data_IF_655108343332
#
_entry.id   IF_655108343332
#
_cell.length_a   1.000
_cell.length_b   1.000
_cell.length_c   1.000
_cell.angle_alpha   90.00
_cell.angle_beta   90.00
_cell.angle_gamma   90.00
#
_symmetry.space_group_name_H-M   'P 1'
#
loop_
_entity.id
_entity.type
_entity.pdbx_description
1 polymer ?
#
# COMPACT_ATOMS: atom_id res chain seq x y z
N UNK A 1 -21.33 -14.28 15.49
CA UNK A 1 -20.36 -14.54 15.10
C UNK A 1 -19.85 -13.84 13.87
N UNK A 2 -20.86 -12.88 13.14
CA UNK A 2 -20.73 -12.67 11.81
C UNK A 2 -20.53 -10.58 12.21
N UNK A 3 -20.48 -10.08 13.26
CA UNK A 3 -20.38 -8.88 12.96
C UNK A 3 -18.97 -8.01 13.21
N UNK A 4 -18.27 -8.78 13.81
CA UNK A 4 -16.74 -8.22 14.36
C UNK A 4 -16.19 -8.53 12.43
N UNK A 5 -16.17 -9.29 12.24
CA UNK A 5 -15.69 -9.74 10.79
C UNK A 5 -15.60 -8.45 9.91
N UNK A 6 -17.11 -8.10 9.55
CA UNK A 6 -17.48 -6.94 8.42
C UNK A 6 -16.88 -5.53 9.05
N UNK A 7 -16.06 -5.20 9.87
CA UNK A 7 -15.36 -4.32 10.22
C UNK A 7 -13.94 -3.84 9.80
N UNK A 8 -13.30 -5.07 9.23
CA UNK A 8 -12.13 -5.57 9.12
C UNK A 8 -11.90 -5.98 7.83
N UNK A 9 -11.84 -5.21 6.72
CA UNK A 9 -12.11 -5.35 4.78
C UNK A 9 -11.13 -4.51 4.69
N UNK A 10 -10.06 -4.87 3.61
CA UNK A 10 -8.95 -4.11 3.21
C UNK A 10 -10.37 -2.62 2.26
N UNK A 11 -10.21 -1.80 2.01
CA UNK A 11 -10.67 -1.04 1.14
C UNK A 11 -11.05 -1.38 -0.27
N UNK A 12 -11.94 -1.60 -0.42
CA UNK A 12 -12.00 -1.89 -2.18
C UNK A 12 -13.00 -1.12 -2.96
N UNK A 13 -13.73 -0.53 -2.16
CA UNK A 13 -14.85 0.50 -2.84
C UNK A 13 -13.96 1.62 -3.94
N UNK A 14 -14.84 1.42 -5.33
CA UNK A 14 -14.00 2.19 -6.52
C UNK A 14 -15.37 3.52 -6.52
N UNK A 15 -14.75 4.71 -6.41
CA UNK A 15 -15.50 5.52 -6.42
C UNK A 15 -15.51 6.42 -7.94
N UNK A 16 -16.79 5.98 -8.35
CA UNK A 16 -17.04 6.58 -10.26
C UNK A 16 -17.11 7.82 -10.51
N UNK A 17 -17.13 8.57 -9.37
CA UNK A 17 -17.21 10.02 -9.99
C UNK A 17 -16.31 10.29 -9.81
N UNK A 18 -15.08 10.11 -9.24
CA UNK A 18 -13.83 10.59 -9.41
C UNK A 18 -12.96 9.97 -10.59
N UNK A 19 -13.22 8.55 -11.33
CA UNK A 19 -13.36 8.25 -12.80
C UNK A 19 -13.53 9.17 -13.52
N UNK A 20 -15.05 9.72 -13.52
CA UNK A 20 -15.69 10.21 -14.42
C UNK A 20 -14.83 12.00 -14.27
N UNK A 21 -14.14 12.03 -13.21
CA UNK A 21 -13.53 13.77 -13.40
C UNK A 21 -12.24 13.41 -13.88
N UNK A 22 -11.43 12.19 -13.57
CA UNK A 22 -10.58 12.03 -14.47
C UNK A 22 -10.52 12.31 -16.30
N UNK A 23 -11.51 11.41 -16.80
CA UNK A 23 -12.36 10.56 -17.75
C UNK A 23 -12.10 12.42 -18.23
N UNK A 24 -12.89 12.99 -17.80
CA UNK A 24 -13.28 14.26 -18.78
C UNK A 24 -11.95 15.21 -19.22
N UNK A 25 -11.03 15.23 -17.75
CA UNK A 25 -9.91 15.84 -18.27
C UNK A 25 -8.85 15.48 -19.08
N UNK A 26 -8.83 14.31 -19.05
CA UNK A 26 -8.19 13.43 -19.96
C UNK A 26 -8.16 13.49 -21.59
N UNK A 27 -9.51 13.30 -21.44
CA UNK A 27 -10.37 12.67 -23.04
C UNK A 27 -10.12 14.02 -24.09
N UNK A 28 -9.39 13.70 -25.39
CA UNK A 28 -9.19 14.52 -26.08
C UNK A 28 -9.87 15.17 -26.78
N UNK A 29 -10.09 16.13 -26.99
CA UNK A 29 -11.25 17.06 -27.09
C UNK A 29 -11.69 16.99 -28.57
N UNK A 30 -10.36 16.40 -29.77
CA UNK A 30 -11.14 15.90 -30.74
C UNK A 30 -11.93 14.80 -31.24
N UNK A 31 -11.70 13.88 -29.98
CA UNK A 31 -12.30 12.88 -30.08
C UNK A 31 -14.07 12.61 -29.52
N UNK A 32 -15.37 11.89 -29.92
CA UNK A 32 -16.68 12.30 -29.90
C UNK A 32 -16.90 11.07 -28.78
N UNK A 33 -16.11 10.36 -28.39
CA UNK A 33 -16.55 9.65 -27.98
C UNK A 33 -15.91 7.92 -27.76
N UNK A 34 -14.90 7.94 -28.80
CA UNK A 34 -14.32 6.66 -28.61
C UNK A 34 -12.60 7.04 -29.88
N UNK A 35 -11.77 6.04 -29.21
CA UNK A 35 -10.24 6.31 -29.47
C UNK A 35 -9.93 5.19 -30.33
N UNK A 36 -9.50 4.85 -31.38
CA UNK A 36 -8.94 3.53 -32.26
C UNK A 36 -7.59 3.98 -32.65
N UNK A 37 -7.02 4.97 -32.64
CA UNK A 37 -5.39 5.17 -32.73
C UNK A 37 -4.96 4.83 -31.62
N UNK A 38 -3.80 4.08 -31.60
CA UNK A 38 -2.97 3.54 -30.95
C UNK A 38 -1.88 4.81 -30.07
N UNK A 39 -1.09 5.48 -30.54
CA UNK A 39 -0.91 6.26 -30.08
C UNK A 39 -1.58 7.53 -29.39
N UNK A 40 -2.80 7.80 -29.75
CA UNK A 40 -3.84 8.60 -29.46
C UNK A 40 -4.19 7.76 -27.76
N UNK A 41 -4.77 7.01 -27.98
CA UNK A 41 -4.67 5.56 -26.94
C UNK A 41 -3.85 5.68 -25.91
N UNK A 42 -2.34 5.88 -26.00
CA UNK A 42 -1.33 5.85 -24.73
C UNK A 42 -1.29 7.42 -24.42
N UNK A 43 -1.38 8.05 -25.44
CA UNK A 43 -1.46 9.62 -24.90
C UNK A 43 -2.29 9.67 -23.72
N UNK A 44 -3.48 9.34 -24.34
CA UNK A 44 -4.65 9.53 -23.15
C UNK A 44 -4.58 8.53 -21.47
N UNK A 45 -3.76 7.76 -22.08
CA UNK A 45 -3.02 7.18 -20.73
C UNK A 45 -2.14 7.72 -19.74
N UNK A 46 -1.04 8.33 -20.66
CA UNK A 46 -0.53 9.15 -20.10
C UNK A 46 -1.29 10.51 -19.58
N UNK A 47 -2.01 11.24 -20.15
CA UNK A 47 -2.67 12.39 -19.47
C UNK A 47 -3.56 12.21 -18.48
N UNK A 48 -4.17 11.01 -18.42
CA UNK A 48 -4.79 10.40 -17.33
C UNK A 48 -3.72 9.74 -16.14
N UNK A 49 -2.56 9.37 -16.05
CA UNK A 49 -1.68 8.95 -15.27
C UNK A 49 -1.53 10.38 -14.50
N UNK A 50 -0.95 11.67 -15.70
CA UNK A 50 -0.91 12.95 -14.93
C UNK A 50 -1.81 13.52 -14.15
N UNK A 51 -3.18 12.93 -14.35
CA UNK A 51 -3.97 13.86 -13.75
C UNK A 51 -4.25 12.98 -12.38
N UNK A 52 -4.06 11.55 -11.98
CA UNK A 52 -4.23 10.76 -11.07
C UNK A 52 -3.27 11.23 -10.62
N UNK A 53 -2.32 11.29 -10.53
CA UNK A 53 -1.10 11.74 -9.46
C UNK A 53 -1.38 13.00 -9.40
N UNK A 54 -1.67 13.93 -10.07
CA UNK A 54 -1.91 15.14 -9.35
C UNK A 54 -3.32 15.08 -8.25
N UNK A 55 -4.25 14.62 -8.59
CA UNK A 55 -5.61 14.39 -7.41
C UNK A 55 -4.82 13.89 -6.49
N UNK A 56 -4.00 12.65 -6.73
CA UNK A 56 -3.61 12.18 -5.63
C UNK A 56 -2.61 13.30 -3.92
N UNK A 57 -2.01 14.05 -4.85
CA UNK A 57 -1.51 14.82 -4.16
C UNK A 57 -2.14 16.03 -3.44
N UNK A 58 -3.50 16.29 -4.00
CA UNK A 58 -4.35 16.89 -3.52
C UNK A 58 -5.04 16.39 -2.71
N UNK A 59 -5.04 14.90 -2.35
CA UNK A 59 -5.78 14.37 -1.28
C UNK A 59 -4.17 14.20 0.27
N UNK A 60 -3.27 13.96 -0.52
CA UNK A 60 -1.59 14.17 0.65
C UNK A 60 -1.44 15.12 1.14
N UNK A 61 -1.94 16.42 0.78
CA UNK A 61 -1.58 18.06 0.52
C UNK A 61 -2.93 18.32 2.35
N UNK A 62 -3.89 17.72 1.86
CA UNK A 62 -5.05 17.49 2.66
C UNK A 62 -4.97 17.52 4.52
N UNK A 63 -4.23 16.53 4.45
CA UNK A 63 -4.17 15.88 5.93
C UNK A 63 -2.09 15.76 5.79
N UNK A 64 -2.08 15.45 7.24
CA UNK A 64 -0.75 15.53 7.62
C UNK A 64 -0.04 14.43 6.92
N UNK A 65 0.98 14.20 6.50
CA UNK A 65 1.87 12.85 6.06
C UNK A 65 1.78 11.90 6.79
N UNK A 66 1.58 11.69 8.23
CA UNK A 66 1.92 10.80 9.00
C UNK A 66 0.45 9.96 9.01
N UNK A 67 -0.50 10.80 9.03
CA UNK A 67 -1.77 10.84 8.99
C UNK A 67 -1.65 9.39 7.82
N UNK A 68 -1.25 9.74 6.12
CA UNK A 68 -1.48 9.26 5.28
C UNK A 68 -0.41 7.39 5.34
N UNK A 69 0.34 7.75 5.92
CA UNK A 69 1.53 6.62 6.06
C UNK A 69 0.56 5.56 6.90
N UNK A 70 0.08 5.78 8.37
CA UNK A 70 -0.58 5.09 8.89
C UNK A 70 -1.64 4.74 8.13
N UNK A 71 -2.65 5.39 7.71
CA UNK A 71 -3.84 4.18 6.66
C UNK A 71 -3.23 3.38 5.79
N UNK A 72 -2.04 3.88 5.01
CA UNK A 72 -1.45 2.86 4.23
C UNK A 72 -1.00 1.85 4.91
N UNK A 73 -0.34 2.00 5.82
CA UNK A 73 -0.11 0.09 6.78
C UNK A 73 -1.35 -0.74 7.03
N UNK A 74 -2.02 0.19 7.62
CA UNK A 74 -3.34 -0.47 8.03
C UNK A 74 -4.13 -1.24 6.70
N UNK A 75 -3.67 -0.43 5.76
CA UNK A 75 -4.72 -0.72 4.06
C UNK A 75 -3.66 -2.58 3.93
N UNK A 76 -2.19 -2.52 4.01
CA UNK A 76 -1.88 -3.18 3.18
C UNK A 76 -1.49 -4.57 4.03
N UNK A 77 -1.56 -4.36 5.32
CA UNK A 77 -1.95 -5.44 6.60
C UNK A 77 -3.69 -6.28 6.44
N UNK A 78 -4.32 -5.32 5.67
CA UNK A 78 -5.92 -5.49 5.60
C UNK A 78 -5.53 -6.59 4.78
N UNK A 79 -5.25 -6.08 3.40
CA UNK A 79 -4.91 -6.62 2.26
C UNK A 79 -3.91 -8.15 2.44
N UNK A 80 -2.66 -7.91 3.09
CA UNK A 80 -1.94 -9.04 3.48
C UNK A 80 -3.25 -10.28 3.89
N UNK A 81 -3.71 -10.05 5.04
CA UNK A 81 -4.84 -10.92 5.83
C UNK A 81 -5.79 -11.48 4.62
N UNK A 82 -6.56 -10.58 4.27
CA UNK A 82 -7.36 -10.69 2.96
C UNK A 82 -7.13 -12.07 2.45
N UNK A 83 -5.58 -11.72 1.86
CA UNK A 83 -4.89 -12.97 1.07
C UNK A 83 -4.53 -14.29 1.77
N UNK A 84 -4.41 -13.64 2.84
CA UNK A 84 -3.25 -14.95 3.83
C UNK A 84 -4.67 -16.26 4.22
N UNK A 85 -5.59 -15.82 5.19
CA UNK A 85 -6.59 -16.05 5.69
C UNK A 85 -7.62 -16.80 4.85
N UNK A 86 -7.66 -16.47 3.36
CA UNK A 86 -8.42 -17.39 2.52
C UNK A 86 -7.99 -18.20 1.73
N UNK A 87 -6.61 -18.89 2.17
CA UNK A 87 -5.86 -20.19 1.36
C UNK A 87 -7.12 -21.02 1.46
N UNK A 88 -7.87 -21.25 2.04
CA UNK A 88 -9.23 -22.44 2.57
C UNK A 88 -10.79 -22.12 1.71
N UNK A 89 -10.44 -20.58 1.05
CA UNK A 89 -12.27 -19.97 0.74
C UNK A 89 -11.80 -19.82 -0.69
N UNK A 90 -12.75 -19.90 -1.76
CA UNK A 90 -12.54 -19.50 -2.96
C UNK A 90 -12.73 -17.69 -2.81
N UNK A 91 -11.62 -16.67 -2.97
CA UNK A 91 -11.62 -15.38 -2.93
C UNK A 91 -12.60 -15.04 -3.32
N UNK A 92 -13.44 -13.82 -3.48
CA UNK A 92 -14.50 -13.46 -4.40
C UNK A 92 -13.90 -12.82 -5.71
N UNK A 93 -13.61 -13.14 -7.09
CA UNK A 93 -12.78 -13.17 -7.87
C UNK A 93 -12.64 -11.17 -7.79
N UNK A 94 -13.00 -10.12 -7.90
CA UNK A 94 -13.07 -9.03 -7.67
C UNK A 94 -12.05 -8.85 -6.99
N UNK A 95 -11.57 -9.58 -5.02
CA UNK A 95 -10.65 -9.20 -4.67
C UNK A 95 -9.20 -9.69 -5.30
N UNK A 96 -9.29 -10.78 -6.33
CA UNK A 96 -7.98 -10.85 -6.55
C UNK A 96 -7.27 -9.87 -7.60
N UNK A 97 -8.31 -9.04 -8.25
CA UNK A 97 -8.29 -7.96 -9.30
C UNK A 97 -7.55 -6.64 -8.85
N UNK A 98 -7.96 -6.67 -7.78
CA UNK A 98 -7.35 -5.75 -6.11
C UNK A 98 -6.03 -5.56 -5.85
N UNK A 99 -5.67 -6.64 -5.38
CA UNK A 99 -4.52 -6.91 -4.53
C UNK A 99 -3.23 -6.65 -4.93
N UNK A 100 -3.18 -6.69 -6.27
CA UNK A 100 -1.65 -6.12 -6.78
C UNK A 100 -1.66 -4.39 -6.18
N UNK A 101 -2.75 -3.64 -6.09
CA UNK A 101 -2.55 -2.02 -5.86
C UNK A 101 -3.37 -2.54 -4.49
N UNK A 102 -4.01 -3.17 -3.81
CA UNK A 102 -3.89 -3.32 -2.37
C UNK A 102 -2.20 -3.51 -1.50
N UNK A 103 -1.74 -4.01 -2.25
CA UNK A 103 -0.30 -4.28 -1.60
C UNK A 103 0.58 -3.24 -1.97
N UNK A 104 0.84 -2.90 -3.67
CA UNK A 104 2.06 -1.80 -3.90
C UNK A 104 1.63 -0.12 -4.12
N UNK A 105 0.08 -0.37 -4.49
CA UNK A 105 -0.12 1.46 -4.37
C UNK A 105 -0.18 1.93 -3.20
N UNK A 106 -0.84 1.35 -1.74
CA UNK A 106 -0.21 2.01 -0.57
C UNK A 106 0.90 2.20 -0.13
N UNK A 107 2.08 1.34 -0.49
CA UNK A 107 3.42 1.40 -0.47
C UNK A 107 3.81 2.78 -1.41
N UNK A 108 3.71 2.90 -2.42
CA UNK A 108 3.55 4.48 -2.82
C UNK A 108 2.83 5.95 -2.27
N UNK A 109 1.66 5.93 -1.61
CA UNK A 109 1.50 6.50 -0.31
C UNK A 109 2.15 7.10 0.71
N UNK A 110 2.89 5.57 0.93
CA UNK A 110 4.10 5.83 2.00
C UNK A 110 5.45 6.64 1.94
N UNK A 111 5.87 6.21 0.23
CA UNK A 111 6.53 7.10 -0.15
C UNK A 111 6.59 8.24 -0.55
N UNK A 112 5.23 8.75 -0.93
CA UNK A 112 5.23 10.37 -1.30
C UNK A 112 4.96 11.24 -0.10
N UNK A 113 4.60 9.99 0.86
CA UNK A 113 3.92 11.05 2.47
C UNK A 113 5.44 11.04 3.06
N UNK A 114 6.09 9.81 2.81
CA UNK A 114 7.88 10.02 3.52
C UNK A 114 8.58 11.30 2.60
N UNK A 115 8.65 11.69 1.32
CA UNK A 115 8.89 12.67 0.56
C UNK A 115 8.25 13.67 1.71
N UNK A 116 7.37 14.75 1.70
CA UNK A 116 6.78 15.70 2.13
C UNK A 116 7.13 15.89 3.74
N UNK A 117 7.42 14.53 4.54
CA UNK A 117 7.69 14.43 5.95
C UNK A 117 9.52 15.04 5.77
N UNK A 118 10.08 15.14 4.76
CA UNK A 118 11.21 16.12 4.73
C UNK A 118 11.14 17.47 4.42
N UNK A 119 9.86 17.87 4.22
CA UNK A 119 9.89 19.13 4.18
C UNK A 119 9.59 20.12 5.80
N UNK A 120 10.33 21.03 5.93
CA UNK A 120 10.15 21.40 6.96
C UNK A 120 9.54 22.46 8.07
N UNK A 121 8.31 22.96 6.65
CA UNK A 121 6.89 23.58 6.72
C UNK A 121 5.45 22.38 6.92
N UNK A 122 5.17 22.53 8.29
CA UNK A 122 3.87 21.88 8.47
C UNK A 122 2.75 22.23 8.59
N UNK A 123 3.12 23.40 8.65
CA UNK A 123 1.89 24.34 8.82
C UNK A 123 0.58 24.96 7.95
N UNK A 124 1.13 24.34 6.58
CA UNK A 124 0.07 23.96 6.41
C UNK A 124 -1.42 22.44 6.16
N UNK A 125 -0.26 21.94 6.30
CA UNK A 125 -1.39 20.44 6.39
C UNK A 125 -2.46 20.99 7.08
N UNK A 126 -3.71 19.78 7.38
CA UNK A 126 -4.75 19.41 8.25
C UNK A 126 -4.38 18.88 9.31
N UNK A 127 -5.07 19.10 10.38
CA UNK A 127 -5.28 18.56 11.61
C UNK A 127 -5.94 17.23 12.10
N UNK A 128 -6.58 17.10 10.67
CA UNK A 128 -7.42 15.97 10.75
C UNK A 128 -7.26 14.97 9.92
N UNK A 129 -7.69 13.11 10.50
CA UNK A 129 -7.09 12.07 9.78
C UNK A 129 -8.47 11.90 8.73
N UNK A 130 -7.78 11.15 7.29
CA UNK A 130 -8.13 10.53 6.46
C UNK A 130 -9.62 9.94 6.66
N UNK A 131 -10.74 10.47 6.17
CA UNK A 131 -12.15 9.44 6.54
C UNK A 131 -12.44 8.20 5.65
N UNK A 132 -13.24 7.42 5.53
CA UNK A 132 -13.13 6.30 4.95
C UNK A 132 -13.56 6.44 3.42
N UNK A 133 -14.12 7.67 3.32
CA UNK A 133 -14.50 8.46 1.90
C UNK A 133 -13.64 8.88 0.97
N UNK A 134 -12.46 9.59 1.88
CA UNK A 134 -11.18 10.18 1.42
C UNK A 134 -10.24 9.40 1.26
N UNK A 135 -10.45 7.88 1.79
CA UNK A 135 -9.44 6.77 1.70
C UNK A 135 -10.05 5.95 0.44
N UNK A 136 -11.25 5.78 0.34
CA UNK A 136 -11.83 5.04 -1.44
C UNK A 136 -11.71 5.87 -2.56
N UNK A 137 -11.63 6.99 -2.39
CA UNK A 137 -11.26 7.56 -3.28
C UNK A 137 -9.66 7.84 -3.62
N UNK A 138 -8.56 8.05 -2.62
CA UNK A 138 -7.57 7.50 -2.89
C UNK A 138 -6.72 6.10 -3.47
N UNK A 139 -7.62 4.90 -2.66
CA UNK A 139 -7.94 3.61 -3.73
C UNK A 139 -8.17 3.55 -4.41
N UNK A 140 -9.24 4.72 -4.92
CA UNK A 140 -9.50 4.88 -6.84
C UNK A 140 -8.87 5.18 -7.50
N UNK A 141 -8.08 6.55 -7.14
CA UNK A 141 -6.89 7.15 -7.42
C UNK A 141 -5.53 6.46 -7.76
N UNK A 142 -5.55 5.00 -6.81
CA UNK A 142 -4.56 4.61 -7.00
C UNK A 142 -4.49 3.06 -7.96
N UNK A 143 -5.70 2.54 -8.28
CA UNK A 143 -6.53 1.98 -9.01
C UNK A 143 -6.06 2.88 -10.71
N UNK A 144 -6.47 3.29 -10.81
CA UNK A 144 -6.57 3.93 -12.16
C UNK A 144 -5.17 4.56 -12.80
N UNK A 145 -4.49 5.43 -11.44
CA UNK A 145 -3.12 5.54 -11.92
C UNK A 145 -2.49 4.11 -12.40
N UNK A 146 -2.53 2.56 -11.56
CA UNK A 146 -1.60 1.72 -12.19
C UNK A 146 -2.00 1.31 -13.21
N UNK A 147 -3.41 0.80 -13.25
CA UNK A 147 -3.77 0.68 -15.11
C UNK A 147 -3.28 1.62 -16.40
N UNK A 148 -3.62 2.89 -15.83
CA UNK A 148 -2.59 3.69 -16.94
C UNK A 148 -1.38 3.69 -17.02
N UNK A 149 -0.07 3.50 -16.19
CA UNK A 149 1.01 3.18 -16.15
C UNK A 149 1.30 1.74 -17.20
N UNK A 150 0.65 0.95 -16.66
CA UNK A 150 0.26 -0.41 -17.37
C UNK A 150 -0.31 -0.46 -18.61
N UNK A 151 -1.28 0.01 -18.61
CA UNK A 151 -1.45 0.28 -20.35
C UNK A 151 -0.53 0.98 -21.37
N UNK A 152 -0.28 1.63 -20.58
CA UNK A 152 0.51 3.11 -21.26
C UNK A 152 1.94 2.14 -21.88
N UNK A 153 2.40 1.52 -21.14
CA UNK A 153 3.70 0.62 -21.07
C UNK A 153 3.92 -0.66 -22.13
N UNK A 154 2.59 -0.74 -21.95
CA UNK A 154 2.56 -2.52 -22.94
C UNK A 154 2.31 -1.96 -24.41
N UNK A 155 1.46 -0.38 -24.16
CA UNK A 155 1.19 0.03 -25.51
C UNK A 155 2.91 0.36 -25.98
N UNK A 156 3.56 0.97 -25.12
CA UNK A 156 4.98 1.55 -26.23
C UNK A 156 5.47 0.40 -25.92
N UNK A 157 5.79 -0.65 -25.87
CA UNK A 157 6.34 -1.95 -26.01
C UNK A 157 6.14 -2.56 -27.07
N UNK A 158 4.83 -2.89 -27.58
CA UNK A 158 4.14 -3.56 -27.61
C UNK A 158 3.29 -2.98 -29.12
N UNK A 159 3.62 -1.78 -29.04
CA UNK A 159 2.40 -1.38 -30.34
C UNK A 159 1.97 -1.69 -31.93
N UNK A 160 3.40 -2.60 -32.04
CA UNK A 160 3.27 -3.28 -33.35
C UNK A 160 2.37 -4.16 -33.13
N UNK A 161 2.10 -5.12 -32.35
CA UNK A 161 1.25 -6.31 -32.01
C UNK A 161 -0.29 -5.95 -31.89
N UNK A 162 -0.72 -4.41 -31.39
CA UNK A 162 -2.10 -3.77 -31.27
C UNK A 162 -2.35 -3.20 -33.17
N UNK A 163 -3.02 -3.74 -33.24
CA UNK A 163 -3.67 -3.24 -34.52
C UNK A 163 -5.33 -2.79 -34.49
N UNK A 164 -6.02 -3.17 -33.41
CA UNK A 164 -7.20 -3.22 -33.00
C UNK A 164 -7.77 -2.64 -32.39
N UNK A 165 -6.48 -2.00 -30.80
CA UNK A 165 -6.99 -1.17 -30.23
C UNK A 165 -8.30 -0.14 -29.97
N UNK A 166 -9.14 -0.76 -28.92
CA UNK A 166 -10.10 0.75 -28.87
C UNK A 166 -10.44 1.14 -27.89
N UNK A 167 -10.76 2.54 -27.67
CA UNK A 167 -11.33 2.63 -26.03
C UNK A 167 -12.79 3.79 -26.40
N UNK A 168 -13.67 3.04 -25.39
CA UNK A 168 -14.27 4.26 -25.38
C UNK A 168 -15.34 5.14 -24.15
N UNK A 169 -15.57 6.44 -24.53
CA UNK A 169 -15.48 7.03 -23.12
C UNK A 169 -16.93 6.73 -22.08
N UNK A 170 -15.90 5.83 -21.10
CA UNK A 170 -16.53 5.01 -19.71
C UNK A 170 -15.40 5.29 -18.89
N UNK A 171 -16.19 5.17 -17.24
CA UNK A 171 -15.01 4.89 -16.42
C UNK A 171 -14.67 2.78 -16.40
N UNK A 172 -14.88 2.83 -17.26
CA UNK A 172 -14.50 1.40 -17.52
C UNK A 172 -12.96 1.16 -17.91
N UNK A 173 -12.64 2.15 -18.58
CA UNK A 173 -11.46 2.37 -19.15
C UNK A 173 -10.17 1.68 -18.09
N UNK A 174 -10.47 2.26 -16.79
CA UNK A 174 -8.99 2.41 -15.79
C UNK A 174 -9.36 1.03 -14.85
N UNK A 175 -9.83 -0.06 -15.26
CA UNK A 175 -10.04 -1.22 -14.91
C UNK A 175 -9.78 -1.90 -15.81
N UNK A 176 -9.77 -1.85 -16.70
CA UNK A 176 -10.23 -3.06 -18.19
C UNK A 176 -9.11 -2.25 -19.38
N UNK A 177 -8.43 -3.25 -19.72
CA UNK A 177 -8.03 -3.28 -21.36
C UNK A 177 -8.81 -2.89 -22.47
N UNK A 178 -8.15 -2.03 -22.90
CA UNK A 178 -8.40 -1.72 -24.68
C UNK A 178 -9.57 -2.55 -24.87
N UNK A 179 -10.30 -2.54 -25.77
CA UNK A 179 -10.89 -3.53 -27.04
C UNK A 179 -10.00 -3.93 -27.55
N UNK A 180 -10.08 -5.13 -27.66
CA UNK A 180 -8.98 -5.80 -28.30
C UNK A 180 -9.05 -6.92 -29.01
N UNK A 181 -8.94 -6.85 -30.81
CA UNK A 181 -9.23 -8.46 -31.23
C UNK A 181 -8.41 -9.93 -30.32
N UNK A 182 -9.20 -10.87 -30.67
CA UNK A 182 -8.85 -12.51 -29.58
C UNK A 182 -7.03 -12.43 -29.76
N UNK A 183 -7.12 -12.23 -31.19
CA UNK A 183 -5.66 -12.71 -31.40
C UNK A 183 -4.42 -11.80 -30.28
N UNK A 184 -5.14 -10.68 -29.82
CA UNK A 184 -4.08 -9.58 -29.43
C UNK A 184 -4.25 -9.91 -27.58
N UNK A 185 -5.36 -9.92 -27.09
CA UNK A 185 -5.93 -10.71 -25.77
C UNK A 185 -5.06 -11.97 -25.58
N UNK A 186 -5.21 -12.87 -26.18
CA UNK A 186 -4.59 -14.04 -25.81
C UNK A 186 -2.81 -13.82 -25.80
N UNK A 187 -2.33 -12.95 -26.60
CA UNK A 187 -1.00 -12.18 -26.20
C UNK A 187 -0.89 -11.85 -25.12
N UNK A 188 -1.53 -10.88 -24.77
CA UNK A 188 -1.72 -10.43 -23.23
C UNK A 188 -1.90 -11.25 -22.43
N UNK A 189 -2.30 -12.13 -22.45
CA UNK A 189 -3.09 -13.40 -21.11
C UNK A 189 -1.34 -14.08 -21.39
N UNK A 190 -0.86 -14.81 -22.36
CA UNK A 190 0.31 -15.32 -22.04
C UNK A 190 1.30 -14.71 -21.21
N UNK A 191 1.63 -13.47 -21.62
CA UNK A 191 2.17 -12.40 -21.07
C UNK A 191 2.24 -12.28 -19.54
N UNK A 192 1.10 -12.24 -19.20
CA UNK A 192 0.94 -11.93 -17.77
C UNK A 192 0.80 -13.28 -17.20
N UNK A 193 0.60 -14.37 -17.54
CA UNK A 193 0.87 -15.70 -17.01
C UNK A 193 2.22 -16.09 -16.89
N UNK A 194 2.94 -15.59 -18.05
CA UNK A 194 4.70 -16.15 -18.13
C UNK A 194 4.90 -15.03 -17.24
N UNK A 195 4.75 -13.72 -16.63
CA UNK A 195 5.18 -12.93 -15.41
C UNK A 195 4.48 -13.38 -14.48
N UNK A 196 3.50 -13.67 -13.98
CA UNK A 196 3.30 -14.40 -12.62
C UNK A 196 3.52 -15.72 -12.82
N UNK A 197 3.96 -16.49 -13.56
CA UNK A 197 4.60 -17.84 -13.52
C UNK A 197 6.08 -17.43 -13.52
N UNK A 198 6.08 -16.64 -13.65
CA UNK A 198 8.01 -16.81 -13.67
C UNK A 198 8.61 -16.07 -12.12
N UNK A 199 7.57 -14.78 -11.64
CA UNK A 199 8.23 -13.87 -10.10
C UNK A 199 8.08 -15.08 -9.50
N UNK A 200 8.49 -15.99 -8.95
CA UNK A 200 9.13 -16.55 -7.63
C UNK A 200 9.90 -15.51 -7.21
N UNK A 201 9.30 -14.37 -6.18
CA UNK A 201 10.25 -13.18 -5.79
C UNK A 201 11.31 -13.36 -5.28
N UNK A 202 11.36 -14.64 -5.02
CA UNK A 202 12.93 -15.32 -4.25
C UNK A 202 14.01 -15.35 -5.14
N UNK A 203 13.89 -15.24 -6.75
CA UNK A 203 14.40 -15.52 -7.91
C UNK A 203 14.89 -14.67 -8.11
N UNK A 204 14.51 -13.12 -8.61
CA UNK A 204 15.01 -11.98 -8.80
C UNK A 204 16.23 -11.61 -8.04
N UNK A 205 17.48 -11.18 -7.76
CA UNK A 205 18.57 -11.18 -6.79
C UNK A 205 18.54 -9.47 -6.51
N UNK A 206 18.09 -8.46 -7.96
CA UNK A 206 18.25 -7.41 -7.97
C UNK A 206 16.82 -6.86 -6.53
N UNK A 207 15.70 -7.81 -6.33
CA UNK A 207 14.79 -7.75 -5.47
C UNK A 207 15.44 -8.27 -4.19
N UNK A 208 16.37 -9.33 -4.09
CA UNK A 208 16.49 -9.98 -2.39
C UNK A 208 16.68 -8.90 -2.13
N UNK A 209 16.07 -8.04 -0.99
CA UNK A 209 17.06 -7.13 -0.14
C UNK A 209 17.69 -7.77 1.00
N UNK A 210 17.46 -9.36 1.07
CA UNK A 210 18.62 -10.06 2.31
C UNK A 210 20.07 -9.83 1.74
N UNK A 211 19.59 -10.16 0.77
CA UNK A 211 21.32 -10.18 -0.15
C UNK A 211 22.20 -8.18 -0.68
N UNK A 212 21.30 -7.74 -0.47
CA UNK A 212 21.70 -6.04 -0.72
C UNK A 212 22.68 -5.48 0.30
N UNK A 213 23.50 -5.54 1.18
CA UNK A 213 24.21 -5.28 2.53
C UNK A 213 24.12 -3.48 2.28
N UNK A 214 24.16 -3.20 1.47
CA UNK A 214 24.20 -1.63 1.33
C UNK A 214 22.97 -0.72 1.46
N UNK A 215 21.55 -1.09 1.50
CA UNK A 215 20.74 -1.20 1.56
C UNK A 215 19.90 -1.20 3.16
N UNK A 216 20.83 -2.56 3.78
CA UNK A 216 20.59 -3.10 5.01
C UNK A 216 21.07 -2.43 5.97
N UNK A 217 22.15 -1.53 5.68
CA UNK A 217 23.32 -0.70 6.13
C UNK A 217 22.46 0.43 6.35
N UNK A 218 22.04 0.86 5.67
CA UNK A 218 21.14 1.64 5.61
C UNK A 218 19.74 2.18 6.14
N UNK A 219 19.59 0.82 6.44
CA UNK A 219 17.87 0.86 6.77
C UNK A 219 18.41 0.48 8.77
N UNK A 220 19.24 -0.29 9.11
CA UNK A 220 19.84 -0.46 10.23
C UNK A 220 20.12 0.70 10.52
N UNK A 221 21.03 2.11 10.06
CA UNK A 221 21.52 3.17 10.36
C UNK A 221 20.27 4.12 11.02
N UNK A 222 19.17 4.34 9.97
CA UNK A 222 18.33 4.63 9.96
C UNK A 222 17.19 4.01 11.68
N UNK A 223 17.14 3.05 11.78
CA UNK A 223 16.63 2.50 12.70
C UNK A 223 17.11 2.73 14.22
N UNK A 224 19.13 2.84 14.05
CA UNK A 224 19.36 3.18 15.32
C UNK A 224 19.69 4.87 15.23
N UNK A 225 19.45 5.45 14.96
CA UNK A 225 19.56 6.99 14.86
C UNK A 225 17.66 7.47 15.04
N UNK A 226 17.09 6.53 14.84
CA UNK A 226 15.27 7.40 15.10
C UNK A 226 15.14 6.36 16.24
N UNK A 227 14.81 4.90 16.52
CA UNK A 227 14.51 4.30 17.57
C UNK A 227 15.22 3.94 18.39
N UNK A 228 16.49 3.59 18.27
CA UNK A 228 17.51 3.64 19.46
C UNK A 228 17.47 1.69 19.18
N UNK A 229 17.02 1.34 18.12
CA UNK A 229 17.54 -0.15 17.89
C UNK A 229 18.39 -0.78 16.57
N UNK A 230 18.51 -1.80 16.53
CA UNK A 230 19.14 -2.39 15.22
C UNK A 230 18.12 -3.47 14.50
N UNK A 231 18.58 -3.90 13.07
CA UNK A 231 18.04 -5.25 12.77
C UNK A 231 18.11 -6.08 13.50
N UNK A 232 19.41 -6.38 13.75
CA UNK A 232 19.90 -7.64 14.31
C UNK A 232 19.36 -7.84 15.67
N UNK A 233 18.85 -6.73 16.64
CA UNK A 233 18.19 -6.91 17.79
C UNK A 233 16.72 -7.31 17.10
N UNK A 234 16.29 -6.54 16.41
CA UNK A 234 14.53 -7.24 15.28
C UNK A 234 14.93 -8.89 15.45
N UNK A 235 15.84 -9.13 14.61
CA UNK A 235 15.50 -10.36 14.59
C UNK A 235 16.14 -11.75 15.60
N UNK A 236 16.36 -11.19 16.58
CA UNK A 236 16.68 -12.04 17.93
C UNK A 236 15.48 -12.19 18.45
N UNK A 237 14.64 -10.83 18.56
CA UNK A 237 13.68 -10.71 19.32
C UNK A 237 12.82 -11.27 18.94
N UNK A 238 12.73 -11.00 17.58
CA UNK A 238 11.34 -12.06 16.96
C UNK A 238 11.61 -13.60 16.69
N UNK A 239 12.75 -14.12 17.12
CA UNK A 239 13.20 -15.38 16.74
C UNK A 239 12.69 -15.66 18.66
N UNK A 240 13.28 -15.28 19.46
CA UNK A 240 12.67 -15.36 20.50
C UNK A 240 11.16 -15.47 21.44
N UNK A 241 11.03 -14.68 20.53
CA UNK A 241 8.37 -14.60 20.19
C UNK A 241 8.60 -15.96 19.81
N UNK A 242 9.02 -16.47 18.62
CA UNK A 242 8.89 -17.62 18.22
C UNK A 242 8.96 -18.34 18.70
N UNK A 243 10.51 -18.79 19.03
CA UNK A 243 10.54 -20.31 19.79
C UNK A 243 10.77 -20.50 20.90
N UNK A 244 10.96 -19.44 21.81
CA UNK A 244 10.87 -19.64 23.40
C UNK A 244 9.36 -19.20 24.24
N UNK A 245 9.14 -17.81 23.80
CA UNK A 245 8.16 -16.70 24.44
C UNK A 245 6.67 -17.59 23.73
N UNK A 246 6.25 -17.67 22.99
CA UNK A 246 4.97 -17.79 22.29
C UNK A 246 4.62 -19.76 22.51
N UNK A 247 5.43 -20.79 22.84
CA UNK A 247 5.08 -21.94 23.35
C UNK A 247 4.70 -22.06 24.71
N UNK A 248 5.89 -21.11 25.77
CA UNK A 248 6.09 -21.56 26.76
C UNK A 248 4.64 -20.57 27.73
N UNK A 249 3.59 -19.28 26.76
CA UNK A 249 2.73 -18.63 27.20
C UNK A 249 1.61 -19.97 26.62
N UNK A 250 1.74 -20.21 25.31
CA UNK A 250 0.48 -20.69 24.86
C UNK A 250 -0.27 -20.06 24.06
N UNK A 251 0.77 -19.12 23.33
CA UNK A 251 0.07 -17.58 22.48
C UNK A 251 -0.02 -17.79 21.40
N UNK A 252 -0.39 -17.98 20.64
CA UNK A 252 -0.89 -17.86 19.05
C UNK A 252 -1.03 -16.59 18.63
N UNK A 253 -1.34 -15.78 19.22
CA UNK A 253 -1.30 -14.19 19.02
C UNK A 253 -1.13 -13.10 20.10
N UNK A 254 -0.36 -12.42 19.75
CA UNK A 254 0.15 -11.43 20.76
C UNK A 254 -0.59 -9.93 20.61
N UNK A 255 -1.67 -9.41 20.89
CA UNK A 255 -2.65 -8.46 21.12
C UNK A 255 -1.80 -7.39 22.55
N UNK A 256 -0.53 -6.58 22.50
CA UNK A 256 -0.54 -5.66 23.36
C UNK A 256 1.16 -6.40 24.14
N UNK A 257 2.13 -6.04 24.19
CA UNK A 257 2.92 -6.34 24.90
C UNK A 257 3.14 -5.54 25.94
N UNK A 258 2.43 -6.54 27.27
CA UNK A 258 2.52 -5.67 28.44
C UNK A 258 4.03 -5.63 28.84
N UNK A 259 4.71 -4.68 30.17
CA UNK A 259 5.78 -4.76 30.91
C UNK A 259 6.50 -5.67 31.01
N UNK A 260 5.59 -7.02 31.23
CA UNK A 260 6.04 -8.22 31.86
C UNK A 260 6.94 -9.10 30.39
N UNK A 261 6.22 -8.52 29.01
CA UNK A 261 6.64 -9.30 28.20
C UNK A 261 8.47 -8.55 27.73
N UNK A 262 8.03 -7.41 27.93
CA UNK A 262 9.22 -6.46 27.44
C UNK A 262 10.53 -6.97 28.44
N UNK A 263 9.94 -6.87 29.84
CA UNK A 263 11.18 -7.59 30.82
C UNK A 263 11.49 -9.12 30.21
N UNK A 264 10.80 -10.14 29.78
CA UNK A 264 11.08 -11.38 29.54
C UNK A 264 11.56 -11.40 28.16
N UNK A 265 11.42 -10.78 27.58
CA UNK A 265 12.19 -10.95 25.90
C UNK A 265 13.78 -10.16 25.94
N UNK A 266 14.04 -8.82 27.12
CA UNK A 266 14.81 -8.91 27.37
C UNK A 266 15.92 -9.79 28.18
N UNK A 267 14.96 -10.42 28.80
CA UNK A 267 15.73 -11.56 29.87
C UNK A 267 16.37 -12.29 29.11
N UNK A 268 15.41 -13.00 27.82
CA UNK A 268 15.75 -14.03 27.25
C UNK A 268 16.63 -13.35 25.91
N UNK A 269 17.00 -12.36 25.32
CA UNK A 269 18.01 -11.60 24.79
C UNK A 269 18.56 -11.08 25.09
N UNK A 270 19.25 -10.74 26.43
CA UNK A 270 20.18 -10.11 27.15
C UNK A 270 20.08 -8.70 26.02
N UNK A 271 19.19 -8.33 25.37
CA UNK A 271 18.80 -6.80 24.99
C UNK A 271 18.79 -5.73 26.04
N UNK A 272 19.08 -4.57 26.31
CA UNK A 272 18.75 -3.87 27.36
C UNK A 272 17.32 -3.55 27.17
N UNK A 273 16.52 -3.10 28.24
CA UNK A 273 15.04 -3.14 28.45
C UNK A 273 14.30 -2.25 27.44
N UNK A 274 15.07 -1.03 27.48
CA UNK A 274 14.77 -0.23 26.49
C UNK A 274 15.15 0.21 25.58
N UNK A 275 15.83 -0.82 24.80
CA UNK A 275 15.85 -1.04 23.41
C UNK A 275 14.62 -2.17 23.08
N UNK A 276 14.44 -2.82 23.35
CA UNK A 276 13.09 -4.19 23.75
C UNK A 276 11.83 -3.23 23.55
N UNK A 277 11.71 -2.16 24.68
CA UNK A 277 10.87 -1.63 24.72
C UNK A 277 10.49 -0.47 23.75
N UNK A 278 11.72 0.50 22.88
CA UNK A 278 11.75 0.85 21.63
C UNK A 278 10.83 0.12 20.58
N UNK A 279 11.44 -1.45 20.27
CA UNK A 279 11.28 -2.40 19.22
C UNK A 279 9.72 -2.50 19.45
N UNK A 280 9.10 -2.77 20.62
CA UNK A 280 7.69 -3.20 21.10
C UNK A 280 7.07 -2.18 20.86
N UNK A 281 7.37 -1.22 20.79
CA UNK A 281 6.46 0.56 20.63
C UNK A 281 6.64 0.49 19.19
N UNK A 282 7.85 0.34 18.17
CA UNK A 282 7.88 0.82 16.97
C UNK A 282 7.06 -0.37 16.38
N UNK A 283 6.76 -1.59 16.39
CA UNK A 283 6.01 -2.61 16.16
C UNK A 283 4.44 -2.14 16.07
N UNK A 284 4.63 -1.93 17.45
CA UNK A 284 2.73 -1.55 17.89
C UNK A 284 2.77 -0.35 17.56
N UNK A 285 3.42 0.56 17.04
CA UNK A 285 3.01 2.18 16.69
C UNK A 285 2.64 2.68 18.17
N UNK A 286 3.01 2.74 19.60
CA UNK A 286 3.07 3.21 20.82
C UNK A 286 3.82 4.17 20.69
N UNK A 287 3.34 5.39 21.09
CA UNK A 287 4.00 6.58 20.92
C UNK A 287 3.85 7.07 22.53
N UNK A 288 4.37 6.74 23.20
CA UNK A 288 4.28 7.10 24.92
C UNK A 288 5.70 8.11 24.98
N UNK A 289 6.74 7.92 24.26
CA UNK A 289 8.25 8.22 25.09
C UNK A 289 8.71 9.14 23.82
N UNK A 290 8.52 9.91 23.29
CA UNK A 290 9.38 10.74 22.66
C UNK A 290 8.59 12.42 22.51
N UNK A 291 9.22 13.71 22.77
CA UNK A 291 9.13 14.75 22.40
C UNK A 291 8.51 15.30 20.96
N UNK A 292 7.04 15.22 20.98
CA UNK A 292 5.57 14.90 20.19
C UNK A 292 5.08 16.12 19.85
N UNK A 293 4.88 17.39 20.59
CA UNK A 293 4.44 18.25 20.60
C UNK A 293 3.59 19.03 19.08
N UNK A 294 4.44 18.69 17.67
CA UNK A 294 4.50 18.47 16.96
C UNK A 294 3.64 17.20 16.20
N UNK A 295 3.68 16.51 16.60
CA UNK A 295 2.67 14.69 16.31
C UNK A 295 1.49 14.31 16.79
N UNK A 296 1.26 15.29 16.81
CA UNK A 296 -0.28 14.87 18.04
C UNK A 296 -1.65 14.16 17.04
N UNK A 297 -1.14 13.33 16.11
CA UNK A 297 -2.10 12.48 15.57
C UNK A 297 -2.26 11.19 16.14
N UNK A 298 -1.60 10.59 16.98
CA UNK A 298 -1.78 9.39 16.80
C UNK A 298 -2.40 8.92 18.49
N UNK A 299 -2.64 10.05 19.15
CA UNK A 299 -3.52 9.60 20.47
C UNK A 299 -4.30 8.78 19.97
N UNK A 300 -4.33 7.58 21.32
CA UNK A 300 -5.10 6.72 21.55
C UNK A 300 -6.12 6.96 22.49
N UNK A 301 -6.24 8.45 22.52
CA UNK A 301 -7.36 8.90 23.55
C UNK A 301 -8.80 9.11 22.87
N UNK A 302 -9.82 8.08 21.76
CA UNK A 302 -10.60 7.98 21.33
C UNK A 302 -11.05 6.91 22.30
N UNK A 303 -11.81 7.07 23.26
CA UNK A 303 -12.45 6.42 24.26
C UNK A 303 -13.50 6.07 23.84
N UNK A 304 -14.06 6.36 22.23
CA UNK A 304 -15.35 6.06 21.76
C UNK A 304 -14.95 4.93 20.94
N UNK A 305 -13.71 4.32 20.99
CA UNK A 305 -13.62 2.52 20.36
C UNK A 305 -13.67 1.68 21.37
N UNK A 306 -13.69 1.86 22.48
CA UNK A 306 -13.44 0.48 23.34
C UNK A 306 -14.80 1.15 24.03
N UNK A 307 -15.94 1.01 24.09
CA UNK A 307 -16.93 1.13 24.99
C UNK A 307 -18.44 1.36 24.32
N UNK A 308 -19.01 0.24 23.91
CA UNK A 308 -20.25 0.04 23.60
C UNK A 308 -20.37 -0.36 21.71
#
# INVERSE_FOLDING_TARGET
MNVFMDNFKPNSNVNENYLIKILVKSWPKEYFREISDIEVIKDFYNTSYQNFHKEIEVFLDKYHPASWIRIAYIEIELWTLELLIDKEKQIEENNKIFAPIGRYGWRYIIEKSLEKLEESDFSSFGDKRPDDIDISKVFTLLLGLSYCKEISNYIHYFKNRFTTAKIVFSTTIYGNWPELEESERLFINDLMSFYNEVVDYDLVPELNYMDNKDLLDRIDLFLQNHFEFSLSEVDVIIKTLKERVAPEIGARILVMPTNALIVMLADYTSIEINRVFNLMNFILFEISNFNYEQRDFLKKSQNVRMLN
#
